data_IF_946679299798
#
_entry.id   IF_946679299798
#
_cell.length_a   1.000
_cell.length_b   1.000
_cell.length_c   1.000
_cell.angle_alpha   90.00
_cell.angle_beta   90.00
_cell.angle_gamma   90.00
#
_symmetry.space_group_name_H-M   'P 1'
#
loop_
_entity.id
_entity.type
_entity.pdbx_description
1 polymer ?
#
# COMPACT_ATOMS: atom_id res chain seq x y z
N UNK A 1 -4.23 6.48 -2.88
CA UNK A 1 -5.59 6.51 -3.49
C UNK A 1 -6.36 7.79 -4.20
N UNK A 2 -7.05 6.99 -4.88
CA UNK A 2 -7.88 8.28 -5.95
C UNK A 2 -9.71 7.68 -6.14
N UNK A 3 -10.30 8.97 -6.09
CA UNK A 3 -11.16 8.49 -6.23
C UNK A 3 -11.29 7.72 -7.75
N UNK A 4 -12.65 6.48 -7.95
CA UNK A 4 -12.78 5.79 -8.98
C UNK A 4 -13.57 6.98 -10.79
N UNK A 5 -14.33 7.47 -10.41
CA UNK A 5 -14.99 8.02 -11.40
C UNK A 5 -13.84 9.29 -11.59
N UNK A 6 -13.48 10.48 -11.35
CA UNK A 6 -13.17 11.73 -11.37
C UNK A 6 -11.60 11.19 -11.79
N UNK A 7 -10.64 10.39 -10.96
CA UNK A 7 -9.59 10.30 -10.82
C UNK A 7 -8.75 11.24 -9.48
N UNK A 8 -9.58 11.72 -8.90
CA UNK A 8 -8.90 13.18 -7.80
C UNK A 8 -8.48 12.18 -6.93
N UNK A 9 -7.24 12.70 -6.22
CA UNK A 9 -6.49 12.26 -5.00
C UNK A 9 -7.23 12.56 -3.55
N UNK A 10 -8.02 11.26 -3.02
CA UNK A 10 -8.96 11.58 -2.15
C UNK A 10 -8.34 12.38 -0.99
N UNK A 11 -7.27 12.27 -0.67
CA UNK A 11 -6.49 13.10 0.39
C UNK A 11 -6.40 14.54 0.01
N UNK A 12 -5.71 14.47 -1.47
CA UNK A 12 -5.31 15.99 -1.72
C UNK A 12 -6.93 16.37 -1.85
N UNK A 13 -8.03 16.47 -1.98
CA UNK A 13 -9.09 16.89 -1.74
C UNK A 13 -9.98 16.79 -0.39
N UNK A 14 -9.65 16.54 0.69
CA UNK A 14 -9.85 15.98 1.90
C UNK A 14 -11.19 15.43 2.03
N UNK A 15 -11.37 14.17 1.86
CA UNK A 15 -12.09 12.81 1.64
C UNK A 15 -11.54 12.11 2.87
N UNK A 16 -9.99 12.03 2.91
CA UNK A 16 -9.58 11.31 3.28
C UNK A 16 -8.63 11.87 4.34
N UNK A 17 -8.06 11.51 5.48
CA UNK A 17 -7.15 12.19 6.08
C UNK A 17 -6.16 11.32 7.04
N UNK A 18 -4.84 11.79 6.65
CA UNK A 18 -3.97 11.19 6.84
C UNK A 18 -3.38 10.69 8.63
N UNK A 19 -4.31 11.28 9.32
CA UNK A 19 -4.02 10.88 11.04
C UNK A 19 -5.35 9.34 11.22
N UNK A 20 -5.98 9.31 10.02
CA UNK A 20 -6.70 8.16 10.23
C UNK A 20 -6.24 6.84 10.24
N UNK A 21 -4.91 6.87 9.28
CA UNK A 21 -4.44 6.03 9.06
C UNK A 21 -4.12 5.07 9.35
N UNK A 22 -4.22 3.78 9.44
CA UNK A 22 -4.00 2.31 10.08
C UNK A 22 -3.91 1.16 9.60
N UNK A 23 -2.49 0.49 9.50
CA UNK A 23 -2.00 -0.48 8.86
C UNK A 23 -2.04 -1.85 9.65
N UNK A 24 -2.96 -2.50 9.34
CA UNK A 24 -2.47 -3.88 10.52
C UNK A 24 -2.25 -5.17 9.72
N UNK A 25 -1.12 -6.09 10.22
CA UNK A 25 -0.89 -7.27 9.90
C UNK A 25 -1.72 -8.11 9.73
N UNK A 26 -1.96 -9.55 9.50
CA UNK A 26 -2.76 -10.30 9.55
C UNK A 26 -2.75 -11.10 10.78
N UNK A 27 -2.07 -10.78 11.55
CA UNK A 27 -2.75 -10.69 13.62
C UNK A 27 -2.94 -9.86 13.74
N UNK A 28 -3.78 -8.79 13.12
CA UNK A 28 -4.59 -8.02 13.44
C UNK A 28 -3.41 -6.62 14.25
N UNK A 29 -2.12 -6.56 14.28
CA UNK A 29 -1.30 -5.79 15.00
C UNK A 29 -0.82 -4.66 14.03
N UNK A 30 -0.24 -3.80 14.92
CA UNK A 30 0.09 -2.57 14.21
C UNK A 30 1.46 -2.29 13.32
N UNK A 31 1.29 -2.52 12.04
CA UNK A 31 2.58 -1.80 11.27
C UNK A 31 2.97 -0.47 11.17
N UNK A 32 3.97 -0.14 11.20
CA UNK A 32 4.70 1.04 11.04
C UNK A 32 4.40 1.48 9.41
N UNK A 33 4.13 2.84 9.23
CA UNK A 33 4.14 3.37 8.15
C UNK A 33 4.50 4.64 8.28
N UNK A 34 5.10 5.72 7.00
CA UNK A 34 4.74 6.84 6.77
C UNK A 34 3.86 7.14 5.40
N UNK A 35 3.25 8.35 6.06
CA UNK A 35 2.78 8.83 4.82
C UNK A 35 3.38 10.06 4.50
N UNK A 36 3.33 10.31 3.24
CA UNK A 36 4.24 11.24 1.96
C UNK A 36 3.39 11.89 1.18
N UNK A 37 3.25 13.25 1.74
CA UNK A 37 2.59 14.25 0.73
C UNK A 37 3.80 15.33 -0.11
N UNK A 38 3.99 15.37 -1.16
CA UNK A 38 4.36 16.17 -2.17
C UNK A 38 4.32 16.10 -3.14
N UNK A 39 4.44 17.52 -3.86
CA UNK A 39 4.29 17.84 -5.40
C UNK A 39 2.72 16.86 -5.82
N UNK A 40 1.69 17.04 -4.80
CA UNK A 40 -0.15 16.47 -5.09
C UNK A 40 -0.05 15.48 -5.16
N UNK A 41 1.27 14.11 -4.71
CA UNK A 41 1.16 13.18 -4.79
C UNK A 41 1.04 12.76 -3.25
N UNK A 42 0.29 11.98 -2.60
CA UNK A 42 0.04 11.05 -1.58
C UNK A 42 0.10 9.78 -1.68
N UNK A 43 1.09 9.43 -0.79
CA UNK A 43 1.71 7.39 -0.58
C UNK A 43 1.20 7.16 0.86
N UNK A 44 1.08 6.30 0.78
CA UNK A 44 1.44 5.10 2.24
C UNK A 44 2.21 4.40 1.41
N UNK A 45 3.45 4.60 2.64
CA UNK A 45 4.66 3.65 2.14
C UNK A 45 4.56 2.71 3.53
N UNK A 46 4.81 1.46 3.31
CA UNK A 46 4.86 0.47 4.36
C UNK A 46 6.52 -0.31 4.29
N UNK A 47 7.43 0.53 5.13
CA UNK A 47 8.95 -0.26 4.46
C UNK A 47 8.53 -2.14 4.85
N UNK A 48 8.03 -2.27 6.02
CA UNK A 48 8.07 -3.60 6.70
C UNK A 48 7.60 -4.45 6.10
N UNK A 49 6.49 -4.53 5.17
CA UNK A 49 6.01 -5.24 3.62
C UNK A 49 7.17 -5.94 2.60
N UNK A 50 7.83 -5.09 2.24
CA UNK A 50 8.93 -5.81 1.72
C UNK A 50 9.73 -6.73 2.23
N UNK A 51 10.30 -6.74 3.33
CA UNK A 51 11.08 -7.61 4.46
C UNK A 51 10.38 -8.68 4.88
N UNK A 52 9.58 -8.49 4.89
CA UNK A 52 8.93 -9.97 5.38
C UNK A 52 8.64 -10.86 4.54
N UNK A 53 9.09 -12.48 4.50
CA UNK A 53 9.02 -12.89 3.51
C UNK A 53 7.90 -13.86 3.22
N UNK A 54 7.55 -14.65 2.39
CA UNK A 54 6.32 -15.22 2.04
C UNK A 54 4.97 -14.34 1.67
N UNK A 55 4.06 -15.06 1.27
CA UNK A 55 2.38 -15.10 1.54
C UNK A 55 2.03 -13.82 2.90
N UNK A 56 1.82 -12.66 2.45
CA UNK A 56 1.73 -11.75 3.59
C UNK A 56 0.31 -11.21 3.20
N UNK A 57 -0.92 -11.06 4.82
CA UNK A 57 -2.12 -10.09 4.09
C UNK A 57 -1.98 -9.10 5.16
N UNK A 58 -2.16 -8.00 4.53
CA UNK A 58 -2.41 -6.26 5.53
C UNK A 58 -3.93 -5.31 5.45
N UNK A 59 -3.97 -4.88 6.27
CA UNK A 59 -5.49 -4.10 6.07
C UNK A 59 -4.93 -2.84 6.48
N UNK A 60 -5.14 -1.68 5.62
CA UNK A 60 -5.18 -0.22 5.53
C UNK A 60 -6.84 0.43 5.84
N UNK A 61 -6.31 0.21 6.97
CA UNK A 61 -7.78 1.17 7.04
C UNK A 61 -7.55 2.68 7.07
N UNK A 62 -8.71 3.18 6.68
CA UNK A 62 -8.46 5.11 5.93
C UNK A 62 -9.44 5.46 7.13
N UNK A 63 -10.51 5.12 7.01
CA UNK A 63 -11.66 6.08 8.54
C UNK A 63 -12.53 4.90 8.39
N UNK A 64 -13.56 5.23 9.54
CA UNK A 64 -14.74 4.23 10.28
C UNK A 64 -15.21 2.88 8.88
N UNK A 65 -15.29 3.37 7.66
CA UNK A 65 -15.93 2.80 6.68
C UNK A 65 -14.91 1.90 5.37
N UNK A 66 -13.71 2.56 6.06
CA UNK A 66 -12.84 2.54 4.18
C UNK A 66 -11.78 1.62 4.79
N UNK A 67 -11.58 0.61 3.95
CA UNK A 67 -10.32 -0.37 4.15
C UNK A 67 -9.69 -0.90 3.30
N UNK A 68 -8.69 -1.41 2.58
CA UNK A 68 -7.71 -1.69 1.33
C UNK A 68 -6.91 -2.84 1.89
N UNK A 69 -7.62 -4.25 1.49
CA UNK A 69 -7.09 -5.64 1.73
C UNK A 69 -5.69 -5.44 0.87
N UNK A 70 -4.46 -5.60 0.95
CA UNK A 70 -3.44 -6.27 0.39
C UNK A 70 -3.09 -7.24 0.63
N UNK A 71 -2.42 -8.14 -0.38
CA UNK A 71 -1.83 -9.23 -0.56
C UNK A 71 -0.43 -8.77 -1.24
N UNK A 72 1.01 -9.65 -0.68
CA UNK A 72 1.85 -9.68 -1.01
C UNK A 72 2.69 -10.93 -0.63
N UNK A 73 3.70 -10.94 -1.88
CA UNK A 73 4.43 -12.36 -1.60
C UNK A 73 5.73 -11.60 -1.89
N UNK A 74 7.05 -11.84 -0.57
CA UNK A 74 8.25 -11.32 -0.84
C UNK A 74 9.24 -13.09 -0.56
N UNK A 75 10.44 -12.82 -1.36
CA UNK A 75 10.93 -13.90 -1.03
C UNK A 75 12.63 -13.31 -1.13
N UNK A 76 13.46 -14.31 0.00
CA UNK A 76 14.85 -13.31 -0.55
C UNK A 76 15.66 -14.51 -1.86
N UNK A 77 16.18 -13.64 -2.41
CA UNK A 77 16.75 -13.73 -3.60
C UNK A 77 18.19 -13.80 -3.40
N UNK A 78 18.91 -14.94 -3.24
CA UNK A 78 20.34 -14.75 -3.65
C UNK A 78 21.60 -15.27 -4.60
N UNK A 79 21.94 -13.84 -5.41
CA UNK A 79 22.60 -14.22 -6.47
C UNK A 79 24.14 -13.45 -6.35
N UNK A 80 24.89 -14.84 -5.94
CA UNK A 80 26.30 -14.51 -5.87
C UNK A 80 26.64 -13.79 -4.73
N UNK A 81 26.93 -12.04 -5.06
CA UNK A 81 27.30 -11.38 -4.06
C UNK A 81 26.41 -10.85 -3.11
N UNK A 82 25.19 -11.11 -3.60
CA UNK A 82 24.07 -10.13 -2.62
C UNK A 82 22.98 -10.88 -2.76
N UNK A 83 22.20 -10.85 -1.56
CA UNK A 83 20.76 -11.01 -0.81
C UNK A 83 19.88 -9.98 -0.85
N UNK A 84 19.03 -10.12 -1.73
CA UNK A 84 17.78 -8.90 -2.15
C UNK A 84 16.51 -9.63 -1.89
N UNK A 85 15.28 -8.62 -1.12
CA UNK A 85 14.23 -9.06 -0.90
C UNK A 85 13.47 -8.88 -2.44
N UNK A 86 12.73 -9.85 -2.85
CA UNK A 86 11.62 -9.64 -4.29
C UNK A 86 10.56 -9.88 -4.09
N UNK A 87 9.64 -8.99 -4.66
CA UNK A 87 8.13 -9.44 -4.72
C UNK A 87 7.98 -9.84 -6.01
N UNK A 88 7.27 -10.92 -5.45
CA UNK A 88 6.51 -11.78 -6.59
C UNK A 88 5.48 -11.71 -7.15
N UNK A 89 4.38 -11.26 -6.21
CA UNK A 89 3.46 -10.53 -6.02
C UNK A 89 2.85 -9.55 -5.43
N UNK A 90 1.86 -8.54 -5.60
CA UNK A 90 1.26 -7.84 -5.13
C UNK A 90 -0.34 -7.79 -5.78
N UNK A 91 -1.31 -7.43 -4.78
CA UNK A 91 -2.46 -8.01 -5.18
C UNK A 91 -3.18 -6.86 -3.93
N UNK A 92 -4.19 -5.95 -4.50
CA UNK A 92 -5.25 -5.46 -3.80
C UNK A 92 -6.70 -6.07 -3.90
N UNK A 93 -6.79 -6.49 -2.77
CA UNK A 93 -8.25 -7.48 -3.01
C UNK A 93 -9.55 -7.18 -2.96
N UNK A 94 -9.62 -5.97 -2.82
CA UNK A 94 -11.25 -5.56 -2.44
C UNK A 94 -11.15 -3.72 -3.69
N UNK A 95 -10.57 -3.88 -4.18
CA UNK A 95 -10.89 -2.38 -5.27
C UNK A 95 -9.66 -2.77 -6.39
N UNK A 96 -10.28 -1.98 -7.02
CA UNK A 96 -9.28 -1.83 -8.81
C UNK A 96 -8.21 -1.20 -8.26
N UNK A 97 -6.86 -1.60 -8.90
CA UNK A 97 -5.64 -0.68 -9.06
C UNK A 97 -4.74 -0.93 -10.25
N UNK A 98 -4.07 -0.45 -10.32
CA UNK A 98 -3.09 0.12 -11.44
C UNK A 98 -1.51 0.17 -10.70
N UNK A 99 -0.74 -0.63 -11.46
CA UNK A 99 0.76 0.25 -11.40
C UNK A 99 1.40 1.63 -11.69
N UNK A 100 2.16 2.66 -10.95
CA UNK A 100 2.70 3.64 -11.76
C UNK A 100 3.76 3.10 -12.31
N UNK A 101 3.56 2.77 -13.44
CA UNK A 101 5.60 2.21 -13.65
C UNK A 101 6.51 3.12 -13.81
N UNK A 102 6.29 4.67 -13.77
CA UNK A 102 7.78 5.34 -13.98
C UNK A 102 8.04 5.62 -12.45
N UNK A 103 7.20 5.67 -11.13
CA UNK A 103 7.50 6.06 -10.22
C UNK A 103 7.15 4.54 -9.10
N UNK A 104 7.00 3.39 -9.75
CA UNK A 104 7.06 2.37 -8.76
C UNK A 104 6.03 2.16 -7.33
N UNK A 105 4.63 2.61 -7.56
CA UNK A 105 3.98 2.79 -6.82
C UNK A 105 2.53 2.21 -7.31
N UNK A 106 1.63 1.72 -6.74
CA UNK A 106 0.14 1.17 -6.42
C UNK A 106 -0.40 2.27 -6.45
N UNK A 107 -1.68 2.49 -7.25
CA UNK A 107 -2.67 3.47 -7.58
C UNK A 107 -4.19 2.59 -6.93
N UNK A 108 -4.43 2.83 -5.89
CA UNK A 108 -5.83 2.13 -5.75
C UNK A 108 -7.17 3.24 -6.01
N UNK A 109 -7.70 2.71 -6.75
CA UNK A 109 -9.25 3.62 -7.35
C UNK A 109 -10.34 2.66 -6.11
N UNK A 110 -10.79 3.89 -5.38
CA UNK A 110 -12.14 3.75 -4.16
C UNK A 110 -13.50 4.20 -5.01
N UNK A 111 -14.11 3.87 -4.93
CA UNK A 111 -15.58 3.57 -5.17
C UNK A 111 -16.40 5.05 -4.73
#
# INVERSE_FOLDING_TARGET
MVDKISGENLYANKTLDSLDIIVLNEEGKNEKFNFISHNGLNLIDVPEIGWNTGLRQYKIILNDTLSVNIQVNTEVVNKGCCTFYQTKSFQVLNYEYHQNDSLSYYVVKID
#
